data_IF_251204491650
#
_entry.id   IF_251204491650
#
_cell.length_a   1.000
_cell.length_b   1.000
_cell.length_c   1.000
_cell.angle_alpha   90.00
_cell.angle_beta   90.00
_cell.angle_gamma   90.00
#
_symmetry.space_group_name_H-M   'P 1'
#
loop_
_entity.id
_entity.type
_entity.pdbx_description
1 polymer ?
#
# COMPACT_ATOMS: atom_id res chain seq x y z
N UNK A 1 18.74 9.85 -9.95
CA UNK A 1 17.21 9.47 -10.60
C UNK A 1 16.39 10.28 -10.93
N UNK A 2 15.91 10.62 -12.01
CA UNK A 2 14.97 11.90 -12.32
C UNK A 2 13.84 10.48 -12.31
N UNK A 3 12.97 10.56 -11.69
CA UNK A 3 11.39 9.80 -11.60
C UNK A 3 10.68 10.93 -12.62
N UNK A 4 10.76 9.86 -13.64
CA UNK A 4 9.79 10.09 -15.11
C UNK A 4 8.48 9.56 -14.52
N UNK A 5 7.51 10.67 -14.74
CA UNK A 5 6.16 10.61 -14.70
C UNK A 5 5.67 10.21 -13.40
N UNK A 6 6.13 11.30 -12.20
CA UNK A 6 5.11 11.61 -11.14
C UNK A 6 4.23 12.44 -11.71
N UNK A 7 2.59 12.29 -10.70
CA UNK A 7 1.83 12.98 -10.68
C UNK A 7 2.32 13.85 -8.96
N UNK A 8 1.60 14.98 -9.19
CA UNK A 8 1.86 15.73 -7.85
C UNK A 8 0.58 16.49 -7.67
N UNK A 9 -0.23 16.40 -6.70
CA UNK A 9 -1.39 17.23 -6.55
C UNK A 9 -1.54 17.58 -5.16
N UNK A 10 -1.28 19.02 -4.95
CA UNK A 10 -1.46 19.49 -3.67
C UNK A 10 -2.90 19.94 -2.99
N UNK A 11 -3.54 19.46 -1.87
CA UNK A 11 -4.72 20.05 -1.97
C UNK A 11 -5.75 18.90 -0.87
N UNK A 12 -6.75 19.29 -0.16
CA UNK A 12 -7.58 18.10 0.29
C UNK A 12 -8.35 16.90 -0.72
N UNK A 13 -7.91 17.85 -2.46
CA UNK A 13 -8.79 17.26 -3.24
C UNK A 13 -7.82 15.98 -3.59
N UNK A 14 -6.44 16.29 -3.57
CA UNK A 14 -5.63 15.25 -3.36
C UNK A 14 -5.32 13.50 -2.59
N UNK A 15 -6.23 13.43 -1.53
CA UNK A 15 -6.51 12.99 -0.92
C UNK A 15 -7.27 11.98 -2.15
N UNK A 16 -8.61 12.36 -2.09
CA UNK A 16 -9.52 11.89 -2.79
C UNK A 16 -9.04 11.46 -4.12
N UNK A 17 -8.12 12.81 -5.01
CA UNK A 17 -7.01 12.21 -6.06
C UNK A 17 -6.72 10.82 -6.26
N UNK A 18 -6.17 10.60 -4.82
CA UNK A 18 -5.24 9.60 -4.26
C UNK A 18 -5.59 8.23 -3.90
N UNK A 19 -7.09 8.43 -3.42
CA UNK A 19 -7.67 6.83 -3.23
C UNK A 19 -8.18 6.52 -5.03
N UNK A 20 -8.69 7.69 -5.43
CA UNK A 20 -9.36 7.15 -6.82
C UNK A 20 -8.27 6.42 -7.25
N UNK A 21 -6.85 7.07 -7.76
CA UNK A 21 -5.88 6.22 -8.43
C UNK A 21 -5.21 5.29 -7.87
N UNK A 22 -5.34 5.38 -6.46
CA UNK A 22 -4.86 3.71 -6.26
C UNK A 22 -6.06 2.44 -6.70
N UNK A 23 -7.16 3.04 -6.21
CA UNK A 23 -8.20 2.26 -7.30
C UNK A 23 -8.14 1.66 -8.19
N UNK A 24 -8.06 2.77 -9.11
CA UNK A 24 -7.89 2.78 -10.24
C UNK A 24 -6.61 2.07 -11.01
N UNK A 25 -5.59 1.74 -10.29
CA UNK A 25 -4.35 0.83 -10.65
C UNK A 25 -4.33 -0.44 -9.89
N UNK A 26 -5.13 -0.74 -8.74
CA UNK A 26 -5.50 -1.91 -8.33
C UNK A 26 -6.59 -2.70 -8.99
N UNK A 27 -7.51 -1.73 -9.81
CA UNK A 27 -8.67 -2.38 -10.43
C UNK A 27 -8.18 -2.89 -12.30
N UNK A 28 -6.57 -2.19 -12.31
CA UNK A 28 -6.13 -2.47 -13.71
C UNK A 28 -5.67 -3.92 -14.10
N UNK A 29 -5.54 -4.62 -13.02
CA UNK A 29 -5.24 -5.86 -12.79
C UNK A 29 -5.18 -6.39 -11.85
N UNK A 30 -6.49 -8.32 -11.97
CA UNK A 30 -6.91 -8.80 -11.09
C UNK A 30 -5.87 -9.51 -9.89
N UNK A 31 -4.34 -9.28 -10.62
CA UNK A 31 -3.23 -9.70 -9.55
C UNK A 31 -2.78 -8.47 -8.85
N UNK A 32 -3.20 -7.13 -9.23
CA UNK A 32 -2.18 -6.01 -8.42
C UNK A 32 -3.17 -5.95 -7.46
N UNK A 33 -2.59 -5.00 -6.22
CA UNK A 33 -3.14 -4.64 -4.81
C UNK A 33 -1.87 -3.91 -3.75
N UNK A 34 -2.46 -3.20 -3.16
CA UNK A 34 -1.59 -2.17 -2.63
C UNK A 34 -1.32 -2.58 -1.34
N UNK A 35 -0.07 -2.03 -1.11
CA UNK A 35 0.47 -2.54 0.58
C UNK A 35 0.98 -1.30 1.07
N UNK A 36 0.29 -1.20 2.15
CA UNK A 36 0.25 0.29 3.04
C UNK A 36 1.44 0.12 3.95
N UNK A 37 2.82 0.28 4.42
CA UNK A 37 3.36 -0.03 5.58
C UNK A 37 3.04 1.22 6.99
N UNK A 38 2.75 0.44 8.17
CA UNK A 38 1.97 1.18 9.09
C UNK A 38 3.70 1.33 9.62
N UNK A 39 3.83 2.89 10.12
CA UNK A 39 5.64 2.83 10.34
C UNK A 39 5.51 2.58 12.12
N UNK A 40 4.46 2.70 13.08
CA UNK A 40 4.24 2.49 14.11
C UNK A 40 3.43 1.11 15.16
N UNK A 41 2.99 0.40 14.21
CA UNK A 41 2.57 -0.95 14.68
C UNK A 41 3.18 -2.17 14.17
N UNK A 42 3.47 -2.19 15.37
CA UNK A 42 4.42 -4.04 15.17
C UNK A 42 3.79 -4.96 15.31
N UNK A 43 4.40 -5.98 15.62
CA UNK A 43 3.33 -7.33 15.46
C UNK A 43 2.99 -7.39 17.39
N UNK A 44 3.33 -6.74 18.28
CA UNK A 44 3.76 -6.83 19.51
C UNK A 44 2.99 -5.51 19.86
N UNK A 45 2.44 -4.51 19.18
CA UNK A 45 1.28 -3.95 19.53
C UNK A 45 0.12 -4.20 20.19
N UNK A 46 -0.74 -3.68 21.10
CA UNK A 46 -1.93 -3.77 21.20
C UNK A 46 -2.90 -3.59 20.82
N UNK A 47 -2.35 -2.63 19.64
CA UNK A 47 -3.08 -1.64 18.83
C UNK A 47 -2.94 -2.33 17.24
N UNK A 48 -2.67 -3.39 16.95
CA UNK A 48 -2.99 -4.69 15.84
C UNK A 48 -4.07 -4.89 15.91
N UNK A 49 -4.68 -3.12 14.98
CA UNK A 49 -6.21 -3.30 15.52
C UNK A 49 -6.49 -4.35 15.04
N UNK A 50 -7.90 -5.50 15.47
CA UNK A 50 -7.95 -6.32 14.86
C UNK A 50 -9.27 -6.10 13.30
N UNK A 51 -8.70 -6.08 12.67
CA UNK A 51 -9.20 -5.54 11.58
C UNK A 51 -10.38 -6.71 10.64
N UNK A 52 -10.99 -5.88 10.28
CA UNK A 52 -11.69 -7.09 9.25
C UNK A 52 -11.28 -7.31 7.82
N UNK A 53 -9.91 -5.97 7.69
CA UNK A 53 -9.64 -6.22 6.10
C UNK A 53 -7.89 -6.89 6.76
N UNK A 54 -7.26 -7.80 5.75
CA UNK A 54 -6.35 -7.89 5.19
C UNK A 54 -4.75 -7.63 5.65
N UNK A 55 -4.19 -8.21 6.14
CA UNK A 55 -2.43 -7.63 6.50
C UNK A 55 -1.69 -8.98 6.52
N UNK A 56 -0.50 -8.24 6.31
CA UNK A 56 0.80 -8.76 5.54
C UNK A 56 1.70 -8.55 7.25
N UNK A 57 2.85 -9.75 7.39
CA UNK A 57 4.20 -9.44 8.70
C UNK A 57 5.04 -9.99 8.13
N UNK A 58 5.76 -9.49 8.42
CA UNK A 58 7.38 -9.43 8.15
C UNK A 58 8.16 -8.47 8.84
N UNK A 59 9.37 -9.56 9.44
CA UNK A 59 10.28 -8.63 10.48
C UNK A 59 10.11 -8.26 11.51
N UNK A 60 8.23 -8.16 12.13
CA UNK A 60 7.20 -7.59 13.31
C UNK A 60 6.78 -5.97 12.50
N UNK A 61 7.12 -6.03 11.50
CA UNK A 61 6.26 -4.58 10.74
C UNK A 61 4.97 -5.39 10.57
N UNK A 62 3.91 -4.16 10.08
CA UNK A 62 2.49 -4.77 9.32
C UNK A 62 2.24 -3.90 8.13
N UNK A 63 1.69 -4.27 6.85
CA UNK A 63 1.50 -4.43 5.75
C UNK A 63 0.16 -4.28 6.13
N UNK A 64 -0.78 -2.96 5.46
CA UNK A 64 -2.68 -3.64 5.40
C UNK A 64 -2.14 -3.86 3.69
N UNK A 65 -3.35 -4.55 3.24
CA UNK A 65 -3.71 -4.82 2.09
C UNK A 65 -4.67 -4.29 1.20
N UNK A 66 -4.67 -3.50 0.60
CA UNK A 66 -6.05 -3.40 -0.30
C UNK A 66 -6.14 -3.53 -1.78
N UNK A 67 -7.15 -4.90 -2.06
CA UNK A 67 -7.00 -5.81 -3.05
C UNK A 67 -8.06 -5.34 -4.08
N UNK A 68 -7.83 -6.42 -5.28
CA UNK A 68 -9.01 -5.84 -6.73
C UNK A 68 -10.42 -6.45 -5.65
N UNK A 69 -10.47 -7.38 -4.80
CA UNK A 69 -11.77 -7.69 -4.40
C UNK A 69 -12.42 -6.57 -3.41
N UNK A 70 -11.95 -5.95 -2.82
CA UNK A 70 -12.05 -4.89 -1.64
C UNK A 70 -11.77 -3.52 -1.88
N UNK A 71 -10.94 -3.71 -2.82
CA UNK A 71 -10.44 -1.75 -2.67
C UNK A 71 -11.78 -0.51 -3.32
N UNK A 72 -12.38 -0.20 -1.89
CA UNK A 72 -13.22 0.87 -2.01
C UNK A 72 -12.17 1.78 -1.64
N UNK A 73 -12.98 3.12 -1.41
CA UNK A 73 -12.31 4.38 -0.98
C UNK A 73 -12.21 3.91 0.56
N UNK A 74 -13.32 3.69 1.16
CA UNK A 74 -13.44 3.63 2.76
C UNK A 74 -12.05 2.70 2.84
N UNK A 75 -11.99 1.46 1.82
CA UNK A 75 -10.41 0.52 2.44
C UNK A 75 -9.44 1.10 2.32
N UNK A 76 -9.55 1.62 1.12
CA UNK A 76 -8.13 2.37 0.76
C UNK A 76 -7.89 3.65 1.64
N UNK A 77 -8.86 4.47 1.62
CA UNK A 77 -8.57 5.81 3.16
C UNK A 77 -8.38 5.34 4.22
N UNK A 78 -9.24 4.33 4.80
CA UNK A 78 -8.61 3.31 5.96
C UNK A 78 -7.14 3.14 6.39
N UNK A 79 -6.93 2.04 5.49
CA UNK A 79 -5.47 1.71 5.37
C UNK A 79 -3.72 2.71 4.77
N UNK A 80 -4.28 3.57 4.35
CA UNK A 80 -3.63 4.57 4.30
C UNK A 80 -3.49 5.60 5.70
N UNK A 81 -4.95 6.02 6.03
CA UNK A 81 -5.25 6.49 7.60
C UNK A 81 -4.38 5.75 8.79
N UNK A 82 -4.45 4.30 8.97
CA UNK A 82 -4.17 3.73 9.99
C UNK A 82 -2.38 3.40 9.85
N UNK A 83 -1.71 3.94 8.43
CA UNK A 83 -0.27 3.83 8.59
C UNK A 83 0.13 5.32 8.91
N UNK A 84 -0.84 6.27 9.48
CA UNK A 84 -0.27 7.66 9.33
C UNK A 84 0.07 7.88 11.32
N UNK A 85 0.33 6.86 11.51
CA UNK A 85 1.06 7.58 13.31
C UNK A 85 2.01 8.36 12.79
N UNK A 86 2.91 8.14 12.05
CA UNK A 86 3.89 9.24 12.12
C UNK A 86 4.04 10.24 10.34
N UNK A 87 5.44 10.85 10.48
CA UNK A 87 4.92 11.88 9.29
C UNK A 87 5.08 12.17 8.17
N UNK A 88 5.07 10.63 7.82
CA UNK A 88 4.78 10.56 6.10
C UNK A 88 4.10 9.06 5.79
N UNK A 89 3.14 8.44 5.02
CA UNK A 89 2.94 7.32 4.94
C UNK A 89 3.76 6.80 3.53
N UNK A 90 3.88 5.56 3.37
CA UNK A 90 4.48 4.97 2.85
C UNK A 90 3.15 3.42 1.94
N UNK A 91 3.51 3.29 0.80
CA UNK A 91 3.03 2.42 0.58
C UNK A 91 3.28 1.50 -0.85
N UNK A 92 3.23 1.16 -2.00
CA UNK A 92 3.27 0.24 -2.72
C UNK A 92 2.07 -0.40 -4.00
N UNK A 93 1.77 -0.37 -5.27
CA UNK A 93 1.49 -1.27 -6.17
C UNK A 93 2.46 -2.08 -6.20
N UNK A 94 1.94 -3.38 -5.67
CA UNK A 94 2.58 -5.08 -6.72
C UNK A 94 1.57 -5.82 -7.86
N UNK A 95 2.52 -5.98 -8.43
CA UNK A 95 1.54 -6.76 -9.44
C UNK A 95 2.07 -8.36 -8.80
N UNK A 96 1.22 -9.13 -8.50
CA UNK A 96 1.53 -10.19 -7.87
C UNK A 96 1.57 -11.44 -8.82
N UNK A 97 2.89 -12.80 -8.91
CA UNK A 97 2.45 -13.03 -9.68
C UNK A 97 1.44 -14.30 -9.34
N UNK A 98 0.85 -15.16 -10.60
CA UNK A 98 -0.49 -15.74 -10.36
C UNK A 98 0.00 -16.87 -9.04
N UNK A 99 1.15 -17.82 -9.53
CA UNK A 99 1.31 -18.17 -8.51
C UNK A 99 1.50 -18.24 -7.20
N UNK A 100 1.93 -16.85 -6.68
CA UNK A 100 1.99 -16.58 -5.24
C UNK A 100 0.94 -16.29 -4.54
N UNK A 101 0.72 -17.25 -3.36
CA UNK A 101 -0.76 -17.43 -3.19
C UNK A 101 -0.09 -16.35 -1.35
N UNK A 102 -1.17 -15.62 -0.93
CA UNK A 102 -0.52 -14.58 0.01
C UNK A 102 -1.57 -14.69 1.28
N UNK A 103 -1.36 -14.99 2.65
CA UNK A 103 -2.38 -15.48 3.73
C UNK A 103 -3.05 -13.67 3.52
N UNK A 104 -4.60 -14.49 4.02
CA UNK A 104 -5.25 -13.19 4.47
C UNK A 104 -5.24 -12.24 5.15
N UNK A 105 -4.04 -12.77 6.29
CA UNK A 105 -3.90 -11.89 7.22
C UNK A 105 -2.21 -13.18 8.11
N UNK A 106 -1.18 -12.78 8.56
CA UNK A 106 -0.29 -13.21 9.26
C UNK A 106 1.32 -12.88 8.71
N UNK A 107 1.74 -13.89 8.81
CA UNK A 107 3.53 -13.54 8.74
C UNK A 107 3.63 -14.14 6.91
N UNK A 108 4.73 -13.39 6.48
CA UNK A 108 5.22 -14.02 5.05
C UNK A 108 6.82 -14.29 5.68
N UNK A 109 6.92 -14.37 4.46
CA UNK A 109 8.39 -15.55 4.64
C UNK A 109 9.12 -14.14 3.53
N UNK A 110 10.68 -14.49 3.53
CA UNK A 110 11.43 -13.52 3.00
C UNK A 110 11.60 -13.65 1.55
N UNK A 111 11.32 -14.97 1.31
CA UNK A 111 11.14 -15.43 -0.35
C UNK A 111 10.13 -14.39 -1.06
N UNK A 112 8.76 -14.91 -0.21
CA UNK A 112 7.27 -14.25 -0.71
C UNK A 112 7.61 -12.60 -1.01
N UNK A 113 8.43 -11.76 0.49
CA UNK A 113 8.42 -10.32 0.68
C UNK A 113 9.74 -9.95 -0.74
N UNK A 114 10.66 -11.10 -0.54
CA UNK A 114 11.55 -10.28 -2.21
C UNK A 114 10.86 -10.92 -3.02
N UNK A 115 9.67 -11.46 -3.65
CA UNK A 115 9.15 -11.58 -4.90
C UNK A 115 8.14 -10.21 -4.69
N UNK A 116 7.54 -9.73 -3.93
CA UNK A 116 6.70 -8.69 -3.46
C UNK A 116 7.60 -7.60 -4.22
N UNK A 117 8.82 -7.74 -3.66
CA UNK A 117 9.79 -6.62 -3.84
C UNK A 117 9.66 -6.09 -5.23
N UNK A 118 10.31 -7.37 -5.90
CA UNK A 118 10.70 -7.16 -7.49
C UNK A 118 8.89 -7.26 -8.64
N UNK A 119 8.29 -6.95 -7.75
CA UNK A 119 6.67 -7.03 -8.49
C UNK A 119 6.19 -5.61 -8.59
N UNK A 120 6.98 -4.95 -7.50
CA UNK A 120 6.33 -3.22 -7.29
C UNK A 120 6.37 -2.80 -8.82
N UNK A 121 5.39 -2.42 -9.00
CA UNK A 121 4.85 -1.52 -9.98
C UNK A 121 4.75 -0.04 -9.95
N UNK A 122 4.40 0.66 -9.00
CA UNK A 122 3.90 2.06 -8.23
C UNK A 122 4.21 2.42 -6.76
N UNK A 123 5.15 3.43 -6.41
CA UNK A 123 5.18 3.93 -4.93
C UNK A 123 4.60 4.81 -4.62
N UNK A 124 4.13 5.13 -3.09
CA UNK A 124 3.12 5.91 -2.93
C UNK A 124 3.75 6.20 -1.67
N UNK A 125 3.63 7.33 -1.78
CA UNK A 125 4.60 8.85 -0.59
C UNK A 125 3.04 9.59 -0.18
N UNK A 126 2.94 9.45 1.30
CA UNK A 126 1.74 10.78 1.40
C UNK A 126 2.39 11.90 2.49
N UNK A 127 1.86 13.16 2.55
CA UNK A 127 2.14 13.54 3.59
C UNK A 127 1.27 13.50 4.75
N UNK A 128 1.80 13.47 5.93
CA UNK A 128 0.98 13.00 7.15
C UNK A 128 -0.52 13.69 7.15
N UNK A 129 -0.64 14.96 6.56
CA UNK A 129 -1.91 16.11 6.77
C UNK A 129 -3.03 15.24 5.78
N UNK A 130 -2.22 14.15 5.41
CA UNK A 130 -3.32 13.40 4.07
C UNK A 130 -3.56 14.29 2.87
N UNK A 131 -2.63 15.58 2.91
CA UNK A 131 -3.13 16.62 1.50
C UNK A 131 -2.46 16.82 -0.10
N UNK A 132 -1.08 15.78 0.79
CA UNK A 132 -0.25 15.53 -0.61
C UNK A 132 0.01 14.06 -1.04
N UNK A 133 -0.39 13.41 -2.12
CA UNK A 133 0.89 12.30 -2.12
C UNK A 133 1.48 12.65 -3.70
N UNK A 134 2.48 11.54 -3.53
CA UNK A 134 3.10 11.36 -5.14
C UNK A 134 2.93 10.40 -4.78
N UNK A 135 2.59 9.55 -5.92
CA UNK A 135 2.22 8.28 -7.13
C UNK A 135 3.13 8.47 -8.38
N UNK A 136 4.55 7.39 -8.36
CA UNK A 136 5.78 7.10 -9.24
C UNK A 136 5.68 5.84 -9.52
N UNK A 137 5.22 5.34 -10.80
CA UNK A 137 5.68 3.84 -11.53
C UNK A 137 7.23 4.13 -11.34
N UNK A 138 7.33 2.65 -11.09
CA UNK A 138 8.61 2.27 -11.09
C UNK A 138 9.05 1.41 -12.35
N UNK A 139 10.11 2.09 -13.39
CA UNK A 139 10.57 1.81 -14.59
C UNK A 139 10.99 -0.13 -14.39
N UNK A 140 10.28 -0.57 -15.53
CA UNK A 140 10.51 -1.81 -15.67
C UNK A 140 11.77 -2.05 -16.60
N UNK A 141 12.84 -2.65 -16.04
CA UNK A 141 14.31 -2.83 -17.08
C UNK A 141 13.94 -4.13 -18.03
#
# INVERSE_FOLDING_TARGET
LLYKDCDIIPSPTASEWAYSKIIELIGNNPNNFALFEDCDCRTDHKYIIDYEYGYLTFNDWIYYIASNKDATRDHVSLALGDTGVGWFSSGVIVNCPEDLILPEKGAITAETFDVLLNSIEHLIFGAFDLEGYIICTVPKG
#
